data_IF_073686286683
#
_entry.id   IF_073686286683
#
_cell.length_a   1.000
_cell.length_b   1.000
_cell.length_c   1.000
_cell.angle_alpha   90.00
_cell.angle_beta   90.00
_cell.angle_gamma   90.00
#
_symmetry.space_group_name_H-M   'P 1'
#
loop_
_entity.id
_entity.type
_entity.pdbx_description
1 polymer ?
#
# COMPACT_ATOMS: atom_id res chain seq x y z
N UNK A 1 -41.12 -12.60 -23.03
CA UNK A 1 -39.53 -12.54 -23.05
C UNK A 1 -38.73 -11.94 -22.29
N UNK A 2 -38.25 -13.03 -21.72
CA UNK A 2 -37.18 -12.66 -20.35
C UNK A 2 -35.81 -12.13 -20.46
N UNK A 3 -35.21 -10.66 -20.71
CA UNK A 3 -34.10 -10.73 -20.79
C UNK A 3 -33.45 -11.41 -19.52
N UNK A 4 -32.25 -12.61 -20.16
CA UNK A 4 -30.93 -13.25 -19.39
C UNK A 4 -30.59 -11.43 -18.98
N UNK A 5 -30.19 -10.86 -17.66
CA UNK A 5 -29.86 -9.96 -16.95
C UNK A 5 -28.16 -10.78 -17.15
N UNK A 6 -27.42 -9.81 -17.68
CA UNK A 6 -25.91 -10.01 -18.01
C UNK A 6 -25.44 -10.64 -16.75
N UNK A 7 -25.26 -11.76 -16.47
CA UNK A 7 -24.38 -12.23 -15.03
C UNK A 7 -23.05 -12.03 -15.79
N UNK A 8 -22.13 -10.97 -15.58
CA UNK A 8 -21.21 -10.67 -15.68
C UNK A 8 -19.97 -11.84 -14.87
N UNK A 9 -19.75 -13.24 -15.90
CA UNK A 9 -18.35 -13.94 -15.13
C UNK A 9 -17.26 -13.08 -14.66
N UNK A 10 -17.03 -13.61 -13.03
CA UNK A 10 -16.22 -12.76 -12.52
C UNK A 10 -14.84 -12.95 -12.96
N UNK A 11 -13.73 -11.61 -13.26
CA UNK A 11 -12.72 -12.44 -14.23
C UNK A 11 -11.47 -13.33 -13.34
N UNK A 12 -10.65 -13.76 -14.13
CA UNK A 12 -9.73 -14.55 -13.72
C UNK A 12 -9.35 -13.98 -12.18
N UNK A 13 -8.75 -12.97 -12.17
CA UNK A 13 -8.19 -12.24 -10.85
C UNK A 13 -9.36 -11.99 -10.31
N UNK A 14 -10.48 -11.53 -9.56
CA UNK A 14 -12.17 -11.84 -9.21
C UNK A 14 -11.66 -13.25 -8.57
N UNK A 15 -11.46 -14.07 -9.39
CA UNK A 15 -11.50 -15.86 -8.31
C UNK A 15 -10.32 -15.90 -7.98
N UNK A 16 -9.00 -15.35 -7.82
CA UNK A 16 -7.87 -15.18 -7.09
C UNK A 16 -7.45 -14.82 -6.50
N UNK A 17 -8.26 -13.19 -6.20
CA UNK A 17 -8.17 -12.26 -5.40
C UNK A 17 -9.35 -11.67 -5.28
N UNK A 18 -10.84 -12.54 -4.47
CA UNK A 18 -11.77 -12.01 -4.16
C UNK A 18 -12.27 -10.82 -3.51
N UNK A 19 -11.13 -10.18 -2.64
CA UNK A 19 -10.43 -8.45 -2.11
C UNK A 19 -10.92 -7.89 -3.54
N UNK A 20 -10.49 -8.08 -4.69
CA UNK A 20 -10.33 -6.82 -5.21
C UNK A 20 -11.75 -6.09 -5.73
N UNK A 21 -12.92 -7.19 -5.80
CA UNK A 21 -13.89 -5.96 -6.60
C UNK A 21 -14.49 -5.75 -5.03
N UNK A 22 -14.34 -5.79 -3.86
CA UNK A 22 -14.24 -4.92 -2.33
C UNK A 22 -13.95 -4.03 -2.35
N UNK A 23 -12.82 -3.69 -2.68
CA UNK A 23 -12.06 -2.50 -3.03
C UNK A 23 -12.57 -1.57 -3.92
N UNK A 24 -13.81 -1.71 -4.80
CA UNK A 24 -14.54 -0.89 -5.64
C UNK A 24 -15.68 0.06 -4.59
N UNK A 25 -15.03 0.67 -3.96
CA UNK A 25 -15.60 1.92 -2.98
C UNK A 25 -14.69 3.25 -2.49
N UNK A 26 -15.57 4.67 -2.78
CA UNK A 26 -15.60 5.53 -2.57
C UNK A 26 -15.07 6.35 -1.09
N UNK A 27 -13.49 6.68 -1.48
CA UNK A 27 -12.66 7.34 0.05
C UNK A 27 -13.19 7.84 0.49
N UNK A 28 -13.24 9.30 0.06
CA UNK A 28 -14.09 10.57 0.84
C UNK A 28 -14.91 11.29 -0.03
N UNK A 29 -15.44 12.42 0.18
CA UNK A 29 -15.91 13.64 -1.02
C UNK A 29 -15.22 14.17 -0.88
N UNK A 30 -13.70 14.83 -0.24
CA UNK A 30 -12.67 15.25 -0.40
C UNK A 30 -11.69 15.07 -1.17
N UNK A 31 -11.48 13.49 -1.21
CA UNK A 31 -10.83 12.48 -2.04
C UNK A 31 -11.32 12.60 -3.09
N UNK A 32 -12.47 12.97 -3.82
CA UNK A 32 -13.28 12.55 -4.97
C UNK A 32 -12.63 11.86 -6.46
N UNK A 33 -11.50 11.53 -6.15
CA UNK A 33 -10.74 11.02 -7.87
C UNK A 33 -10.63 9.53 -7.71
N UNK A 34 -10.75 8.41 -7.03
CA UNK A 34 -10.01 7.62 -6.78
C UNK A 34 -10.58 6.48 -5.88
N UNK A 35 -11.85 5.54 -6.43
CA UNK A 35 -12.04 4.97 -5.63
C UNK A 35 -10.95 3.70 -5.17
N UNK A 36 -11.01 2.78 -3.89
CA UNK A 36 -9.94 2.31 -3.53
C UNK A 36 -9.26 1.64 -4.78
N UNK A 37 -9.88 0.85 -5.31
CA UNK A 37 -9.11 -0.12 -6.31
C UNK A 37 -8.10 0.68 -7.34
N UNK A 38 -8.74 1.60 -7.90
CA UNK A 38 -8.13 2.51 -8.67
C UNK A 38 -7.54 3.37 -8.12
N UNK A 39 -7.54 3.77 -6.99
CA UNK A 39 -5.86 4.02 -6.29
C UNK A 39 -4.60 3.37 -6.02
N UNK A 40 -5.67 1.78 -5.72
CA UNK A 40 -4.17 0.52 -5.62
C UNK A 40 -3.29 0.20 -6.71
N UNK A 41 -4.01 0.24 -8.07
CA UNK A 41 -4.27 -0.08 -9.33
C UNK A 41 -2.77 1.10 -9.34
N UNK A 42 -3.17 2.52 -9.22
CA UNK A 42 -1.89 3.25 -9.84
C UNK A 42 -0.56 3.30 -8.88
N UNK A 43 -0.61 3.19 -7.72
CA UNK A 43 0.10 2.30 -6.59
C UNK A 43 0.88 1.45 -7.01
N UNK A 44 0.29 0.51 -7.69
CA UNK A 44 1.21 -0.76 -8.26
C UNK A 44 1.85 -0.78 -9.52
N UNK A 45 1.05 0.68 -10.00
CA UNK A 45 1.85 0.61 -11.79
C UNK A 45 2.71 1.83 -11.41
N UNK A 46 2.74 2.57 -10.58
CA UNK A 46 4.11 2.91 -10.01
C UNK A 46 5.32 2.59 -9.28
N UNK A 47 4.75 1.14 -8.56
CA UNK A 47 6.39 0.27 -8.52
C UNK A 47 7.23 0.14 -9.94
N UNK A 48 8.33 0.65 -10.26
CA UNK A 48 8.73 0.35 -11.27
C UNK A 48 10.02 -0.52 -10.92
N UNK A 49 10.51 -1.43 -12.14
CA UNK A 49 11.66 -2.28 -12.10
C UNK A 49 12.71 -1.93 -11.25
N UNK A 50 14.12 -2.50 -11.17
CA UNK A 50 14.97 -2.00 -10.62
C UNK A 50 15.61 -1.59 -12.14
N UNK A 51 15.54 -1.69 -13.05
CA UNK A 51 16.62 -1.31 -14.32
C UNK A 51 15.57 0.48 -14.98
N UNK A 52 14.27 0.33 -14.36
CA UNK A 52 13.81 1.73 -14.84
C UNK A 52 13.81 2.60 -13.60
N UNK A 53 14.70 2.28 -12.75
CA UNK A 53 14.64 3.28 -11.37
C UNK A 53 16.09 4.28 -11.59
N UNK A 54 15.78 5.57 -10.90
CA UNK A 54 16.72 6.42 -11.26
C UNK A 54 18.38 6.02 -10.55
N UNK A 55 19.22 6.19 -11.40
CA UNK A 55 20.65 5.52 -10.65
C UNK A 55 20.70 6.16 -9.02
N UNK A 56 21.60 5.32 -8.97
CA UNK A 56 22.18 5.06 -7.08
C UNK A 56 20.97 4.88 -6.27
N UNK A 57 19.76 4.31 -6.82
CA UNK A 57 18.63 3.77 -5.85
C UNK A 57 19.09 2.15 -5.27
N UNK A 58 18.90 2.19 -3.79
CA UNK A 58 19.40 0.90 -3.33
C UNK A 58 18.44 -0.47 -3.74
N UNK A 59 18.95 -1.21 -4.15
CA UNK A 59 18.00 -3.27 -4.86
C UNK A 59 17.14 -2.90 -3.85
N UNK A 60 15.86 -3.89 -4.42
CA UNK A 60 14.83 -3.61 -3.35
C UNK A 60 13.80 -4.79 -4.51
N UNK A 61 13.26 -6.21 -3.65
CA UNK A 61 12.36 -7.31 -3.87
C UNK A 61 11.15 -6.50 -5.03
N UNK A 62 11.43 -6.45 -6.52
CA UNK A 62 10.46 -5.69 -7.12
C UNK A 62 8.79 -6.71 -7.01
N UNK A 63 8.76 -7.76 -7.38
CA UNK A 63 8.04 -8.96 -7.01
C UNK A 63 6.83 -8.51 -5.38
N UNK A 64 7.92 -8.74 -4.54
CA UNK A 64 6.92 -8.13 -3.16
C UNK A 64 6.63 -6.72 -2.84
N UNK A 65 7.32 -6.24 -3.57
CA UNK A 65 7.12 -4.93 -3.54
C UNK A 65 5.63 -4.48 -4.32
N UNK A 66 5.25 -4.87 -5.31
CA UNK A 66 4.41 -4.97 -6.17
C UNK A 66 2.98 -5.83 -5.48
N UNK A 67 3.16 -6.80 -4.95
CA UNK A 67 2.46 -7.52 -4.49
C UNK A 67 1.97 -6.87 -2.93
N UNK A 68 2.79 -6.52 -2.23
CA UNK A 68 2.38 -5.14 -1.27
C UNK A 68 1.42 -3.84 -1.29
N UNK A 69 1.95 -3.52 -2.89
CA UNK A 69 1.01 -2.53 -3.39
C UNK A 69 -0.07 -2.98 -3.73
N UNK A 70 -0.31 -3.89 -4.23
CA UNK A 70 -1.92 -4.77 -4.68
C UNK A 70 -2.84 -4.77 -3.74
N UNK A 71 -1.81 -5.22 -2.00
CA UNK A 71 -2.88 -5.27 -0.88
C UNK A 71 -2.50 -4.27 0.51
N UNK A 72 -1.88 -3.06 -0.29
CA UNK A 72 -1.78 -2.73 0.88
C UNK A 72 -3.06 -1.94 1.76
N UNK A 73 -3.72 -1.74 0.74
CA UNK A 73 -5.70 -0.80 1.19
C UNK A 73 -6.49 -1.99 1.45
N UNK A 74 -6.12 -3.59 1.05
CA UNK A 74 -7.12 -4.48 1.00
C UNK A 74 -8.16 -4.89 2.08
N UNK A 75 -7.87 -4.28 3.52
CA UNK A 75 -8.42 -4.13 4.75
C UNK A 75 -8.88 -2.82 4.42
N UNK A 76 -9.69 -1.53 4.04
CA UNK A 76 -10.28 -0.93 3.68
C UNK A 76 -11.78 -1.13 3.45
N UNK A 77 -12.38 -2.00 3.19
CA UNK A 77 -13.34 -2.25 2.86
C UNK A 77 -13.90 -2.89 4.09
N UNK A 78 -13.23 -3.85 5.29
CA UNK A 78 -13.86 -3.85 6.57
C UNK A 78 -13.55 -3.37 7.67
N UNK A 79 -13.23 -2.21 7.57
CA UNK A 79 -12.89 -0.92 8.42
C UNK A 79 -13.28 0.15 7.99
N UNK A 80 -14.60 0.32 6.85
CA UNK A 80 -15.14 1.79 6.59
C UNK A 80 -16.13 2.20 7.72
N UNK A 81 -15.20 2.83 8.16
CA UNK A 81 -16.31 3.89 9.09
C UNK A 81 -16.60 5.42 8.75
N UNK A 82 -17.69 5.98 10.05
CA UNK A 82 -18.04 7.24 9.45
C UNK A 82 -17.59 8.01 10.84
N UNK A 83 -17.33 9.11 11.07
CA UNK A 83 -16.69 10.00 12.16
C UNK A 83 -17.26 11.19 11.29
N UNK A 84 -17.91 11.87 12.68
CA UNK A 84 -18.80 13.15 12.82
C UNK A 84 -17.28 14.42 12.11
N UNK A 85 -17.91 14.78 11.40
CA UNK A 85 -16.44 16.03 11.23
C UNK A 85 -15.39 15.79 10.31
N UNK A 86 -14.91 14.11 10.39
CA UNK A 86 -13.94 13.46 9.85
C UNK A 86 -14.52 13.23 8.18
N UNK A 87 -15.98 12.33 8.16
CA UNK A 87 -16.40 11.78 7.24
C UNK A 87 -16.02 10.70 7.57
N UNK A 88 -16.03 10.01 6.27
CA UNK A 88 -15.33 8.16 6.28
C UNK A 88 -13.81 8.07 6.58
N UNK A 89 -13.76 7.08 7.29
CA UNK A 89 -12.79 6.59 7.72
C UNK A 89 -12.19 4.85 7.73
N UNK A 90 -11.06 4.96 8.14
CA UNK A 90 -10.97 3.35 7.71
C UNK A 90 -9.19 2.94 8.78
N UNK A 91 -9.91 3.10 9.92
CA UNK A 91 -9.31 2.76 11.15
C UNK A 91 -8.34 1.43 11.13
N UNK A 92 -7.56 1.39 11.16
CA UNK A 92 -6.54 -0.03 10.72
C UNK A 92 -6.56 -1.39 10.15
N UNK A 93 -6.71 -0.31 8.97
CA UNK A 93 -6.98 -0.96 7.95
C UNK A 93 -5.32 -1.77 7.39
N UNK A 94 -4.61 -1.28 7.87
CA UNK A 94 -3.19 -1.90 7.64
C UNK A 94 -3.18 -3.34 8.38
N UNK A 95 -3.55 -3.02 9.74
CA UNK A 95 -3.31 -5.10 10.77
C UNK A 95 -4.58 -5.32 10.38
N UNK A 96 -5.78 -4.84 9.61
CA UNK A 96 -6.88 -5.95 9.07
C UNK A 96 -5.83 -6.46 7.70
N UNK A 97 -5.70 -5.48 6.84
CA UNK A 97 -5.20 -5.74 5.99
C UNK A 97 -4.35 -7.04 5.79
N UNK A 98 -2.72 -6.78 6.71
CA UNK A 98 -2.24 -7.69 6.95
C UNK A 98 -2.74 -9.17 7.29
N UNK A 99 -3.75 -9.08 7.71
CA UNK A 99 -4.44 -10.56 8.75
C UNK A 99 -4.93 -11.41 7.11
N UNK A 100 -5.65 -10.07 6.25
CA UNK A 100 -6.62 -10.64 4.77
C UNK A 100 -5.29 -11.00 4.49
N UNK A 101 -4.09 -10.22 3.85
CA UNK A 101 -2.75 -10.80 2.96
C UNK A 101 -2.45 -12.41 3.28
N UNK A 102 -2.08 -12.13 4.66
CA UNK A 102 -1.49 -13.44 5.13
C UNK A 102 -2.37 -14.73 4.67
N UNK A 103 -3.52 -14.41 4.85
CA UNK A 103 -4.77 -15.48 4.44
C UNK A 103 -4.81 -16.05 3.07
N UNK A 104 -4.40 -14.81 2.46
CA UNK A 104 -4.75 -14.78 0.91
C UNK A 104 -3.59 -15.79 0.23
N UNK A 105 -2.36 -15.28 0.31
CA UNK A 105 -1.16 -15.43 -0.01
C UNK A 105 -0.88 -17.20 0.80
N UNK A 106 -1.24 -17.70 1.64
CA UNK A 106 -1.12 -18.38 2.16
C UNK A 106 -2.08 -19.95 1.65
N UNK A 107 -3.29 -19.33 1.00
CA UNK A 107 -4.28 -19.89 -0.18
C UNK A 107 -3.81 -20.03 -1.29
N UNK A 108 -2.58 -19.13 -1.66
CA UNK A 108 -2.08 -19.29 -2.85
C UNK A 108 -0.90 -20.14 -2.88
N UNK A 109 -0.33 -20.54 -1.76
CA UNK A 109 0.97 -21.30 -1.78
C UNK A 109 2.17 -20.88 -1.96
N UNK A 110 1.88 -19.50 -1.59
CA UNK A 110 3.22 -18.41 -1.74
C UNK A 110 3.97 -18.97 -0.50
N UNK A 111 5.53 -19.21 -1.09
CA UNK A 111 6.53 -19.26 0.12
C UNK A 111 6.14 -18.69 1.73
N UNK A 112 6.76 -19.31 2.75
CA UNK A 112 6.44 -18.37 3.83
C UNK A 112 7.28 -16.89 4.07
N UNK A 113 8.47 -17.24 3.49
CA UNK A 113 9.40 -15.88 3.44
C UNK A 113 8.71 -14.95 2.73
N UNK A 114 7.83 -15.05 1.73
CA UNK A 114 7.02 -14.21 0.55
C UNK A 114 5.94 -13.32 1.40
N UNK A 115 5.46 -15.06 2.26
CA UNK A 115 3.53 -14.50 2.61
C UNK A 115 4.41 -13.36 4.61
N UNK A 116 5.33 -13.81 5.09
CA UNK A 116 5.90 -12.54 5.91
C UNK A 116 6.45 -11.57 5.83
N UNK A 117 7.24 -11.76 4.64
CA UNK A 117 8.04 -10.14 4.02
C UNK A 117 6.29 -9.16 3.16
N UNK A 118 5.60 -9.68 2.75
CA UNK A 118 4.46 -9.17 1.87
C UNK A 118 3.88 -8.71 3.18
N UNK A 119 3.14 -9.38 3.86
CA UNK A 119 2.57 -9.16 5.34
C UNK A 119 2.56 -8.04 6.30
N UNK A 120 4.13 -8.15 6.24
CA UNK A 120 4.86 -7.14 7.03
C UNK A 120 4.74 -5.97 6.26
N UNK A 121 5.42 -5.82 4.88
CA UNK A 121 5.26 -4.05 3.83
C UNK A 121 3.80 -3.85 4.12
N UNK A 122 3.07 -4.64 4.48
CA UNK A 122 0.97 -4.36 4.22
C UNK A 122 0.80 -3.62 5.74
N UNK A 123 1.49 -4.25 6.96
CA UNK A 123 1.32 -4.11 8.10
C UNK A 123 1.64 -2.45 8.72
N UNK A 124 2.92 -2.20 7.64
CA UNK A 124 3.98 -1.36 8.01
C UNK A 124 3.27 0.38 7.22
N UNK A 125 3.01 0.38 6.08
CA UNK A 125 2.95 1.52 4.98
C UNK A 125 2.45 2.20 5.75
N UNK A 126 1.44 2.36 6.53
CA UNK A 126 0.91 3.65 7.44
C UNK A 126 2.48 3.99 8.31
N UNK A 127 2.99 3.95 8.64
CA UNK A 127 4.34 3.81 9.60
C UNK A 127 5.02 5.76 9.03
N UNK A 128 5.01 5.46 7.63
CA UNK A 128 5.75 6.60 6.45
C UNK A 128 4.36 7.84 7.18
N UNK A 129 3.04 7.86 7.16
CA UNK A 129 2.21 8.68 7.03
C UNK A 129 2.24 9.62 8.32
N UNK A 130 2.33 8.61 9.01
CA UNK A 130 2.29 8.74 10.73
C UNK A 130 3.57 9.72 11.04
N UNK A 131 4.68 10.02 10.15
CA UNK A 131 6.22 10.08 10.70
C UNK A 131 6.21 12.15 9.38
N UNK A 132 5.72 11.76 8.74
CA UNK A 132 5.31 13.48 7.89
C UNK A 132 4.95 14.53 8.29
N UNK A 133 4.40 14.21 9.88
CA UNK A 133 4.00 15.30 10.58
C UNK A 133 5.19 16.13 11.42
N UNK A 134 6.45 15.57 11.63
CA UNK A 134 6.93 15.61 12.43
C UNK A 134 8.26 14.61 12.68
N UNK A 135 9.58 14.46 11.91
CA UNK A 135 10.46 13.33 12.16
C UNK A 135 11.12 13.72 13.27
N UNK A 136 10.92 13.43 14.45
CA UNK A 136 11.91 13.34 15.39
C UNK A 136 13.09 12.08 15.32
N UNK A 137 14.13 11.96 15.62
CA UNK A 137 15.39 11.20 14.98
C UNK A 137 15.02 9.78 15.67
N UNK A 138 14.37 9.91 16.88
CA UNK A 138 13.60 8.62 17.51
C UNK A 138 12.79 7.36 16.61
N UNK A 139 11.81 8.42 16.32
CA UNK A 139 11.01 7.94 15.03
C UNK A 139 11.36 7.26 13.61
N UNK A 140 12.42 8.38 13.25
CA UNK A 140 13.32 7.60 12.23
C UNK A 140 14.11 6.25 12.47
N UNK A 141 14.43 6.19 13.67
CA UNK A 141 15.45 4.93 14.35
C UNK A 141 14.35 3.79 14.13
N UNK A 142 12.90 4.04 14.91
CA UNK A 142 11.79 3.33 15.21
C UNK A 142 11.64 2.74 13.85
N UNK A 143 11.45 3.65 12.89
CA UNK A 143 10.78 2.94 11.48
C UNK A 143 11.76 2.39 10.90
N UNK A 144 13.63 2.58 10.63
CA UNK A 144 14.16 1.80 10.00
C UNK A 144 14.32 0.65 10.90
N UNK A 145 14.00 0.34 12.48
CA UNK A 145 14.41 -0.80 13.07
C UNK A 145 13.00 -1.64 12.88
N UNK A 146 11.88 -1.30 12.71
CA UNK A 146 10.30 -1.83 12.66
C UNK A 146 10.60 -2.36 11.17
N UNK A 147 11.15 -1.74 10.03
CA UNK A 147 11.39 -2.33 8.80
C UNK A 147 12.20 -3.24 8.54
N UNK A 148 13.27 -3.35 9.49
CA UNK A 148 14.42 -4.06 9.25
C UNK A 148 14.96 -4.49 8.08
N UNK A 149 14.92 -5.68 7.55
CA UNK A 149 15.66 -5.72 6.05
C UNK A 149 14.49 -5.39 4.78
N UNK A 150 13.46 -4.97 5.02
CA UNK A 150 12.43 -4.98 4.38
C UNK A 150 12.41 -3.18 4.02
N UNK A 151 13.60 -2.32 4.65
CA UNK A 151 13.74 -1.10 4.52
C UNK A 151 13.64 -0.12 3.44
N UNK A 152 13.73 -1.38 2.48
CA UNK A 152 13.92 -0.47 0.57
C UNK A 152 12.34 -1.15 0.18
N UNK A 153 12.05 -1.96 0.46
CA UNK A 153 10.69 -2.53 -0.09
C UNK A 153 9.99 -1.52 0.77
N UNK A 154 9.57 -0.97 1.80
CA UNK A 154 9.00 0.11 2.42
C UNK A 154 8.73 1.43 2.11
N UNK A 155 10.29 2.02 1.71
CA UNK A 155 9.94 3.22 1.18
C UNK A 155 10.10 2.97 -0.09
N UNK A 156 9.89 2.06 -1.34
CA UNK A 156 9.14 2.23 -2.56
C UNK A 156 7.86 2.12 -2.26
N UNK A 157 7.24 1.30 -1.40
CA UNK A 157 5.77 1.46 -1.56
C UNK A 157 5.26 2.45 -1.28
N UNK A 158 5.55 3.17 0.13
CA UNK A 158 5.58 4.39 0.55
C UNK A 158 5.40 5.81 -0.55
N UNK A 159 6.44 5.43 -0.93
CA UNK A 159 6.76 6.46 -2.25
C UNK A 159 5.48 6.44 -3.15
N UNK A 160 5.36 5.29 -3.68
CA UNK A 160 4.52 4.95 -4.73
C UNK A 160 3.23 4.99 -4.15
N UNK A 161 2.63 4.76 -3.10
CA UNK A 161 1.00 5.67 -2.43
C UNK A 161 0.96 7.25 -2.35
N UNK A 162 2.12 7.64 -2.29
CA UNK A 162 2.14 8.80 -2.15
C UNK A 162 1.52 9.37 -3.79
N UNK A 163 0.31 9.46 -4.13
CA UNK A 163 -0.42 9.54 -5.28
C UNK A 163 -0.70 11.45 -5.13
N UNK A 164 -0.26 11.90 -4.30
CA UNK A 164 -0.69 13.20 -4.37
C UNK A 164 -0.24 14.19 -6.03
N UNK A 165 -1.54 14.81 -5.89
CA UNK A 165 -1.45 15.45 -7.47
C UNK A 165 -0.06 16.77 -7.95
N UNK A 166 0.74 16.70 -6.57
CA UNK A 166 1.88 18.05 -6.54
C UNK A 166 2.83 17.15 -6.38
N UNK A 167 3.69 17.09 -7.70
CA UNK A 167 4.50 16.07 -7.77
C UNK A 167 6.10 16.74 -7.00
N UNK A 168 5.47 18.19 -6.73
CA UNK A 168 7.12 18.57 -5.99
C UNK A 168 7.03 18.65 -4.73
N UNK A 169 5.64 18.14 -3.99
CA UNK A 169 5.62 18.15 -2.75
C UNK A 169 5.74 16.68 -2.04
N UNK A 170 5.48 15.29 -3.11
CA UNK A 170 5.80 14.25 -3.51
C UNK A 170 7.03 14.13 -3.24
N UNK A 171 8.21 14.34 -4.44
CA UNK A 171 9.25 14.43 -4.18
C UNK A 171 10.18 14.89 -3.17
N UNK A 172 9.83 16.29 -3.00
CA UNK A 172 10.39 17.31 -1.18
C UNK A 172 9.89 15.83 -0.38
N UNK A 173 8.57 14.95 0.19
CA UNK A 173 8.39 14.38 1.21
C UNK A 173 9.77 13.53 1.24
N UNK A 174 9.74 12.55 -0.26
CA UNK A 174 10.87 11.62 -0.58
C UNK A 174 11.98 11.60 -0.38
N UNK A 175 12.57 13.13 -0.91
CA UNK A 175 13.44 13.59 -0.60
C UNK A 175 14.33 13.86 0.60
N UNK A 176 13.84 14.18 1.30
CA UNK A 176 14.15 14.70 2.91
C UNK A 176 13.98 13.73 3.85
N UNK A 177 13.10 12.76 3.21
CA UNK A 177 13.03 11.31 4.29
C UNK A 177 14.02 9.85 4.01
N UNK A 178 14.62 9.83 2.44
CA UNK A 178 15.46 9.22 2.16
C UNK A 178 16.91 9.68 2.61
N UNK A 179 16.96 10.88 2.89
CA UNK A 179 18.20 11.81 3.01
C UNK A 179 18.60 11.08 4.90
N UNK A 180 17.20 11.78 5.19
CA UNK A 180 17.55 11.51 6.97
C UNK A 180 17.52 9.83 7.41
N UNK A 181 17.20 9.03 6.68
CA UNK A 181 16.84 7.10 6.83
C UNK A 181 18.34 6.88 6.92
N UNK A 182 19.20 7.94 6.06
CA UNK A 182 20.68 7.36 5.22
C UNK A 182 21.94 8.02 6.49
N UNK A 183 21.57 9.12 7.13
CA UNK A 183 22.08 9.98 7.74
C UNK A 183 21.89 8.78 9.31
N UNK A 184 20.27 7.94 9.64
CA UNK A 184 20.80 7.75 11.08
C UNK A 184 20.83 6.18 10.71
N UNK A 185 20.53 5.42 9.67
CA UNK A 185 20.89 4.49 9.20
C UNK A 185 22.57 3.37 9.55
#
# INVERSE_FOLDING_TARGET
VHSMSDVVQPSLADQFLPELPMMRLEQDPIHRHKDVLTHTLAVVENVRPPGEQPAGRPAFDFRRTRLAALFHDVGKPRTRGYQKGKGVTFHHHDAVGARMTRKRLEALRYSNDDVQAITELVALHLRFHTYAMGWTDSAVRRYVRDAGPLLQELNVLTRCDCTTRNEKKALMRASRSSIRIAELA
#
